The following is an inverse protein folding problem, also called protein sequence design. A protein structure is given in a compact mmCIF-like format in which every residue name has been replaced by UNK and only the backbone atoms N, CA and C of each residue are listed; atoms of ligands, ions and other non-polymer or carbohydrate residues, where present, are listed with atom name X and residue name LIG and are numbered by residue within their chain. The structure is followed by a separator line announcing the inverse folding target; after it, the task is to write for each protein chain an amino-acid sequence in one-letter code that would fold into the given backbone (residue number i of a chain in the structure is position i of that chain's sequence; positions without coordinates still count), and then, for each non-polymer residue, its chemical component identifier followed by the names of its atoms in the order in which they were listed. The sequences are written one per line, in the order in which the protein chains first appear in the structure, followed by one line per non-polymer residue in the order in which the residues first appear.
data_IF_739234702202
#
_entry.id   IF_739234702202
#
_cell.length_a   1.000
_cell.length_b   1.000
_cell.length_c   1.000
_cell.angle_alpha   90.00
_cell.angle_beta   90.00
_cell.angle_gamma   90.00
#
_symmetry.space_group_name_H-M   'P 1'
#
loop_
_entity.id
_entity.type
_entity.pdbx_description
1 polymer ?
#
# COMPACT_ATOMS: atom_id res chain seq x y z
N UNK A 1 -16.32 -29.66 -6.43
CA UNK A 1 -16.70 -30.59 -5.36
C UNK A 1 -14.86 -30.68 -4.74
N UNK A 2 -14.48 -29.91 -4.06
CA UNK A 2 -13.38 -29.78 -3.18
C UNK A 2 -13.21 -30.40 -3.11
N UNK A 3 -11.84 -31.62 -3.14
CA UNK A 3 -11.36 -32.63 -2.58
C UNK A 3 -10.98 -32.60 -0.88
N UNK A 4 -11.60 -32.63 0.08
CA UNK A 4 -11.69 -32.55 1.17
C UNK A 4 -10.37 -32.49 2.24
N UNK A 5 -9.73 -33.80 1.27
CA UNK A 5 -7.76 -33.93 1.89
C UNK A 5 -6.94 -33.11 1.82
N UNK A 6 -7.47 -32.09 0.42
CA UNK A 6 -6.56 -31.77 0.08
C UNK A 6 -6.92 -29.93 1.06
N UNK A 7 -7.73 -29.95 1.56
CA UNK A 7 -8.20 -29.01 2.79
C UNK A 7 -7.58 -29.46 4.17
N UNK A 8 -7.68 -30.66 4.73
CA UNK A 8 -6.54 -31.00 5.69
C UNK A 8 -5.31 -31.33 5.71
N UNK A 9 -4.40 -31.01 4.32
CA UNK A 9 -3.50 -31.15 3.93
C UNK A 9 -2.83 -29.52 4.95
N UNK A 10 -1.84 -29.91 5.90
CA UNK A 10 -0.69 -28.80 6.85
C UNK A 10 -1.64 -28.47 7.88
N UNK A 11 -3.24 -28.76 8.18
CA UNK A 11 -3.71 -28.56 9.58
C UNK A 11 -2.59 -29.50 10.47
N UNK A 12 -2.83 -28.66 11.39
CA UNK A 12 -1.89 -29.34 13.16
C UNK A 12 -2.82 -29.55 14.07
N UNK A 13 -2.76 -30.76 14.28
CA UNK A 13 -3.67 -31.23 15.78
C UNK A 13 -2.49 -31.34 16.86
N UNK A 14 -3.27 -30.90 18.09
CA UNK A 14 -2.73 -31.25 19.69
C UNK A 14 -3.30 -32.58 19.98
N UNK A 15 -2.82 -33.07 20.52
CA UNK A 15 -3.48 -34.53 21.29
C UNK A 15 -2.26 -34.62 22.72
N UNK A 16 -2.91 -35.43 22.89
CA UNK A 16 -1.76 -35.90 24.51
C UNK A 16 -2.24 -37.52 24.10
N UNK A 17 -1.06 -37.66 23.84
CA UNK A 17 -0.52 -39.40 23.62
C UNK A 17 -0.29 -39.88 24.98
N UNK A 18 -0.24 -41.16 24.86
CA UNK A 18 -0.23 -41.80 26.13
C UNK A 18 0.95 -42.93 25.15
N UNK A 19 2.08 -42.59 25.25
CA UNK A 19 3.20 -43.11 24.68
C UNK A 19 3.17 -44.55 25.44
N UNK A 20 2.34 -45.68 24.49
CA UNK A 20 3.01 -46.91 25.15
C UNK A 20 4.16 -47.50 25.33
N UNK A 21 4.86 -47.45 26.48
CA UNK A 21 6.34 -48.23 25.79
C UNK A 21 6.67 -49.51 25.14
N UNK A 22 5.09 -49.69 24.38
CA UNK A 22 5.64 -50.99 23.70
C UNK A 22 6.44 -50.71 22.59
N UNK A 23 6.56 -49.75 22.22
CA UNK A 23 7.81 -48.85 20.35
C UNK A 23 8.92 -48.77 21.17
N UNK A 24 9.07 -48.45 22.16
CA UNK A 24 10.49 -47.30 22.31
C UNK A 24 11.57 -48.35 23.08
N UNK A 25 10.85 -49.42 24.14
CA UNK A 25 11.86 -50.50 24.67
C UNK A 25 12.62 -51.75 23.47
N UNK A 26 12.21 -51.19 22.42
CA UNK A 26 13.10 -52.25 21.61
C UNK A 26 14.97 -52.79 21.66
N UNK A 27 15.45 -51.99 22.53
CA UNK A 27 16.48 -52.59 22.54
C UNK A 27 17.18 -52.38 24.50
N UNK A 28 17.04 -53.11 25.05
CA UNK A 28 18.23 -53.61 26.07
C UNK A 28 16.95 -53.05 27.35
N UNK A 29 16.91 -53.76 28.29
CA UNK A 29 16.34 -54.11 29.94
C UNK A 29 14.98 -53.99 30.07
N UNK A 30 14.29 -54.98 30.11
CA UNK A 30 13.28 -55.39 31.05
C UNK A 30 12.76 -56.45 31.04
N UNK A 31 12.85 -57.48 30.09
CA UNK A 31 12.19 -58.70 30.37
C UNK A 31 10.84 -59.64 30.70
N UNK A 32 10.50 -58.87 31.96
CA UNK A 32 9.35 -59.20 32.43
C UNK A 32 8.01 -58.87 32.26
N UNK A 33 7.78 -57.65 31.82
CA UNK A 33 6.38 -57.25 31.42
C UNK A 33 5.51 -57.84 30.54
N UNK A 34 6.01 -58.15 29.65
CA UNK A 34 6.02 -58.95 28.10
C UNK A 34 5.51 -60.32 28.00
N UNK A 35 6.18 -60.93 29.47
CA UNK A 35 5.91 -62.16 29.06
C UNK A 35 4.61 -62.62 30.44
N UNK A 36 3.93 -61.66 31.06
CA UNK A 36 2.79 -61.78 32.13
C UNK A 36 1.65 -61.21 31.44
N UNK A 37 1.68 -60.01 30.79
CA UNK A 37 0.47 -59.64 29.47
C UNK A 37 0.69 -60.21 28.19
N UNK A 38 1.40 -60.86 27.55
CA UNK A 38 1.13 -61.77 26.40
C UNK A 38 0.86 -63.12 26.10
N UNK A 39 0.01 -63.48 27.49
CA UNK A 39 -0.62 -64.31 27.38
C UNK A 39 -2.46 -64.52 26.89
N UNK A 40 -2.71 -63.20 27.41
CA UNK A 40 -4.26 -62.44 27.01
C UNK A 40 -4.14 -61.40 26.09
N UNK A 41 -3.93 -62.35 24.47
CA UNK A 41 -4.57 -61.63 23.41
C UNK A 41 -6.23 -61.32 23.71
N UNK A 42 -6.48 -60.43 24.67
CA UNK A 42 -7.91 -60.26 24.69
C UNK A 42 -7.99 -58.32 24.45
N UNK A 43 -9.07 -58.16 23.67
CA UNK A 43 -9.51 -56.86 23.11
C UNK A 43 -9.35 -55.91 24.27
N UNK A 44 -9.51 -56.24 25.77
CA UNK A 44 -8.66 -55.43 26.96
C UNK A 44 -7.62 -54.68 26.31
N UNK A 45 -6.63 -55.11 25.83
CA UNK A 45 -5.43 -54.11 25.81
C UNK A 45 -5.05 -52.98 24.95
N UNK A 46 -6.61 -53.09 24.17
CA UNK A 46 -6.57 -51.99 22.88
C UNK A 46 -7.48 -50.70 23.51
N UNK A 47 -7.68 -50.71 25.06
CA UNK A 47 -8.61 -49.45 25.64
C UNK A 47 -7.21 -48.43 25.77
N UNK A 48 -7.40 -47.19 25.72
CA UNK A 48 -6.58 -45.87 25.52
C UNK A 48 -6.37 -45.66 27.42
N UNK A 49 -7.34 -46.02 28.27
CA UNK A 49 -7.11 -46.10 29.88
C UNK A 49 -6.09 -46.87 30.16
N UNK A 50 -5.88 -48.50 29.99
CA UNK A 50 -4.87 -49.01 30.50
C UNK A 50 -3.56 -48.73 31.33
N UNK A 51 -3.03 -48.30 31.00
CA UNK A 51 -1.66 -47.73 30.95
C UNK A 51 -1.94 -46.07 32.13
N UNK A 52 -2.52 -45.85 31.65
CA UNK A 52 -3.17 -44.19 33.31
C UNK A 52 -3.97 -45.19 34.31
N UNK A 53 -4.48 -46.36 34.25
CA UNK A 53 -5.18 -46.87 35.45
C UNK A 53 -3.54 -47.93 35.67
N UNK A 54 -2.86 -48.22 35.39
CA UNK A 54 -1.31 -49.11 35.62
C UNK A 54 -0.40 -48.01 36.61
N UNK A 55 -0.43 -46.68 35.96
CA UNK A 55 0.56 -45.79 36.80
C UNK A 55 -0.14 -45.33 37.54
N UNK A 56 -1.84 -44.91 37.46
CA UNK A 56 -2.30 -44.55 38.84
C UNK A 56 -1.91 -45.64 40.31
N UNK A 57 -1.90 -47.00 39.90
CA UNK A 57 -1.75 -48.04 40.83
C UNK A 57 -0.22 -47.40 41.59
N UNK A 58 0.50 -47.55 40.46
CA UNK A 58 1.83 -47.37 41.02
C UNK A 58 2.36 -45.85 42.02
N UNK A 59 1.64 -44.90 41.46
CA UNK A 59 1.92 -44.13 42.23
C UNK A 59 1.18 -44.08 43.50
N UNK A 60 0.18 -45.02 43.83
CA UNK A 60 -0.36 -45.14 45.14
C UNK A 60 0.54 -45.82 45.67
N UNK A 61 1.15 -46.69 45.06
CA UNK A 61 1.79 -47.28 46.00
C UNK A 61 3.16 -46.48 46.52
N UNK A 62 3.72 -46.12 45.93
CA UNK A 62 4.60 -45.09 46.21
C UNK A 62 4.59 -44.15 46.70
N UNK A 63 3.80 -43.79 46.73
CA UNK A 63 2.89 -42.67 48.39
C UNK A 63 2.64 -42.79 49.57
N UNK A 64 2.09 -44.25 49.61
CA UNK A 64 1.67 -45.34 50.53
C UNK A 64 3.58 -46.01 51.13
N UNK A 65 4.51 -45.93 50.01
CA UNK A 65 5.68 -46.41 50.70
C UNK A 65 6.54 -45.35 51.59
N UNK A 66 6.65 -43.93 50.91
CA UNK A 66 7.11 -42.96 51.13
C UNK A 66 6.04 -42.90 52.79
N UNK A 67 4.65 -43.00 52.65
CA UNK A 67 4.31 -42.77 54.14
C UNK A 67 4.27 -44.09 54.84
N UNK A 68 4.56 -45.32 55.14
CA UNK A 68 5.23 -46.16 55.72
C UNK A 68 7.35 -46.14 56.09
N UNK A 69 7.97 -45.32 55.27
CA UNK A 69 9.01 -44.81 55.61
C UNK A 69 9.03 -43.98 56.55
N UNK A 70 7.96 -42.71 56.46
CA UNK A 70 7.68 -41.70 57.49
C UNK A 70 7.37 -42.04 58.74
N UNK A 71 6.05 -42.99 58.87
CA UNK A 71 5.50 -43.05 59.73
C UNK A 71 5.36 -44.54 60.71
N UNK A 72 6.17 -45.80 60.22
CA UNK A 72 6.48 -46.99 59.84
C UNK A 72 5.02 -47.91 59.53
N UNK A 73 5.22 -49.38 59.51
CA UNK A 73 4.37 -49.70 58.81
C UNK A 73 2.94 -49.90 59.70
N UNK A 74 3.04 -49.72 61.33
CA UNK A 74 2.11 -49.95 62.23
C UNK A 74 1.05 -49.27 62.26
N UNK A 75 1.43 -47.84 61.90
CA UNK A 75 0.81 -46.36 62.45
C UNK A 75 -0.26 -46.68 60.73
N UNK A 76 0.43 -47.00 60.02
CA UNK A 76 -0.54 -46.62 57.91
C UNK A 76 -1.70 -48.02 58.42
N UNK A 77 -1.18 -48.78 58.59
CA UNK A 77 -2.23 -50.28 58.85
C UNK A 77 -3.33 -50.19 59.90
N UNK A 78 -2.81 -49.07 60.95
CA UNK A 78 -3.94 -49.07 61.90
C UNK A 78 -4.61 -47.62 61.77
N UNK A 79 -4.45 -47.43 60.20
CA UNK A 79 -5.02 -46.33 60.11
C UNK A 79 -6.65 -45.61 60.35
N UNK A 80 -7.43 -44.69 60.76
CA UNK A 80 -9.14 -44.62 61.32
C UNK A 80 -9.13 -43.20 60.48
N UNK A 81 -10.60 -43.36 59.85
CA UNK A 81 -10.82 -42.24 59.18
C UNK A 81 -11.29 -41.50 60.57
N UNK A 82 -11.18 -39.99 60.17
CA UNK A 82 -11.33 -39.19 61.26
C UNK A 82 -11.32 -38.96 62.99
N UNK A 83 -9.80 -39.78 63.10
CA UNK A 83 -8.79 -39.69 64.06
C UNK A 83 -8.16 -38.73 64.14
N UNK A 84 -7.95 -37.98 64.84
CA UNK A 84 -6.29 -36.67 65.12
C UNK A 84 -5.51 -37.60 64.99
N UNK A 85 -5.36 -38.69 65.89
CA UNK A 85 -4.24 -39.52 65.71
C UNK A 85 -3.50 -39.53 64.40
N UNK A 86 -4.29 -40.26 63.57
CA UNK A 86 -3.99 -40.60 62.24
C UNK A 86 -3.64 -39.66 61.17
N UNK A 87 -4.14 -38.64 61.19
CA UNK A 87 -4.18 -37.71 59.98
C UNK A 87 -3.15 -37.51 59.95
N UNK A 88 -2.00 -37.07 60.67
CA UNK A 88 -0.39 -36.62 59.97
C UNK A 88 0.20 -38.08 59.07
N UNK A 89 -1.13 -39.08 59.07
CA UNK A 89 0.08 -40.33 58.21
C UNK A 89 -1.40 -39.88 56.46
N UNK A 90 -2.46 -39.37 56.71
CA UNK A 90 -3.16 -38.86 55.63
C UNK A 90 -2.56 -37.49 54.93
N UNK A 91 -1.75 -36.85 55.75
CA UNK A 91 -1.17 -35.60 55.27
C UNK A 91 0.07 -35.88 54.67
N UNK A 92 0.94 -37.31 55.70
CA UNK A 92 2.03 -37.29 54.29
C UNK A 92 1.65 -38.25 53.80
N UNK A 93 0.41 -38.60 53.06
CA UNK A 93 0.07 -39.48 52.09
C UNK A 93 0.16 -38.58 50.93
N UNK A 94 -1.01 -37.39 50.80
CA UNK A 94 -1.43 -36.15 50.37
C UNK A 94 -0.05 -36.09 49.59
N UNK A 95 0.67 -35.63 50.63
CA UNK A 95 2.26 -34.79 50.16
C UNK A 95 3.27 -35.60 49.45
N UNK A 96 3.56 -36.92 49.13
CA UNK A 96 3.87 -38.03 48.81
C UNK A 96 3.71 -38.21 47.66
N UNK A 97 2.22 -38.63 47.84
CA UNK A 97 1.65 -38.54 46.44
C UNK A 97 1.67 -37.23 45.30
N UNK A 98 1.30 -35.99 45.68
CA UNK A 98 1.88 -35.00 44.68
C UNK A 98 3.68 -34.91 44.73
N UNK A 99 4.66 -35.62 45.04
CA UNK A 99 5.83 -35.64 45.06
C UNK A 99 6.33 -36.60 44.15
N UNK A 100 5.40 -37.50 43.70
CA UNK A 100 5.64 -39.06 43.05
C UNK A 100 6.21 -38.33 41.39
N UNK A 101 7.13 -38.55 41.11
CA UNK A 101 8.12 -38.21 40.01
C UNK A 101 8.42 -40.01 39.59
N UNK A 102 8.40 -40.15 38.24
CA UNK A 102 8.69 -41.45 37.66
C UNK A 102 8.18 -41.74 36.41
N UNK A 103 8.92 -42.78 35.77
CA UNK A 103 8.82 -42.83 34.12
C UNK A 103 7.58 -44.06 34.55
N UNK A 104 6.52 -43.91 34.21
CA UNK A 104 5.48 -45.42 33.68
C UNK A 104 5.30 -45.65 32.19
N UNK A 105 4.13 -46.27 32.21
CA UNK A 105 3.99 -46.66 30.94
C UNK A 105 2.97 -45.71 29.98
N UNK A 106 2.21 -44.91 30.43
CA UNK A 106 2.01 -43.54 29.65
C UNK A 106 2.90 -42.59 29.80
N UNK A 107 4.12 -42.53 29.94
CA UNK A 107 5.62 -41.57 30.08
C UNK A 107 5.62 -40.97 31.07
N UNK A 108 5.77 -39.77 31.25
CA UNK A 108 6.59 -39.70 32.44
C UNK A 108 5.49 -39.02 33.25
N UNK A 109 5.49 -39.28 34.71
CA UNK A 109 4.08 -39.51 35.32
C UNK A 109 4.84 -38.67 36.89
N UNK A 110 4.51 -37.39 36.86
CA UNK A 110 4.10 -37.02 37.76
C UNK A 110 3.20 -35.49 37.92
N UNK A 111 2.77 -34.89 38.92
CA UNK A 111 1.58 -33.77 39.55
C UNK A 111 2.18 -32.41 39.89
N UNK A 112 1.27 -31.69 39.21
CA UNK A 112 1.45 -30.43 39.14
C UNK A 112 1.04 -29.75 40.55
N UNK A 113 2.65 -29.43 41.18
CA UNK A 113 2.48 -29.03 42.60
C UNK A 113 1.05 -27.50 42.95
N UNK A 114 1.09 -27.00 41.86
CA UNK A 114 -0.21 -25.81 41.78
C UNK A 114 -1.29 -26.25 41.63
N UNK A 115 -1.55 -27.06 40.50
CA UNK A 115 -2.90 -27.71 40.16
C UNK A 115 -3.33 -29.35 41.20
N UNK A 116 -2.56 -29.59 41.44
CA UNK A 116 -2.97 -30.80 41.69
C UNK A 116 -3.35 -32.20 40.45
N UNK A 117 -2.70 -31.53 39.31
CA UNK A 117 -3.17 -32.34 37.88
C UNK A 117 -1.68 -33.13 37.42
N UNK A 118 -2.34 -34.50 37.48
CA UNK A 118 -1.46 -35.28 36.56
C UNK A 118 -1.06 -34.81 35.44
N UNK A 119 0.26 -34.02 34.87
CA UNK A 119 0.53 -33.42 33.50
C UNK A 119 1.05 -34.82 32.78
N UNK A 120 1.24 -34.13 31.44
CA UNK A 120 1.03 -35.27 29.94
C UNK A 120 1.48 -34.28 29.06
N UNK A 121 2.99 -34.84 28.16
CA UNK A 121 3.40 -34.46 27.14
C UNK A 121 2.39 -33.98 26.04
N UNK A 122 2.37 -32.86 25.52
CA UNK A 122 1.34 -32.51 24.52
C UNK A 122 2.34 -32.99 23.40
N UNK A 123 1.47 -33.59 22.17
CA UNK A 123 2.20 -34.37 21.20
C UNK A 123 1.31 -33.20 20.06
N UNK A 124 2.29 -33.01 18.75
CA UNK A 124 1.36 -31.84 17.89
C UNK A 124 1.73 -32.79 16.38
N UNK A 125 0.61 -33.09 15.82
CA UNK A 125 0.48 -34.21 14.46
C UNK A 125 0.61 -33.06 13.70
N UNK A 126 0.84 -33.26 12.37
CA UNK A 126 0.35 -32.72 11.01
C UNK A 126 -0.20 -33.52 9.74
N UNK A 127 -1.35 -33.21 9.23
CA UNK A 127 -2.29 -33.89 8.34
C UNK A 127 -1.16 -33.95 7.40
N UNK A 128 -0.88 -35.05 6.57
CA UNK A 128 -0.07 -35.51 5.55
C UNK A 128 -1.25 -35.14 3.93
N UNK A 129 -0.73 -34.70 2.91
CA UNK A 129 -1.70 -34.95 1.68
C UNK A 129 -2.67 -35.87 1.80
N UNK A 130 -2.11 -37.09 1.94
CA UNK A 130 -3.10 -37.99 2.17
C UNK A 130 -4.19 -38.16 3.30
N UNK A 131 -4.11 -37.28 3.94
CA UNK A 131 -4.73 -37.35 4.88
C UNK A 131 -4.50 -38.02 6.66
N UNK A 132 -3.19 -38.57 6.12
CA UNK A 132 -2.98 -39.18 7.64
C UNK A 132 -2.09 -38.33 8.52
N UNK A 133 -2.59 -38.33 10.15
CA UNK A 133 -1.49 -37.23 11.15
C UNK A 133 -0.46 -37.97 11.25
N UNK A 134 0.99 -37.70 11.05
CA UNK A 134 2.28 -37.58 11.50
C UNK A 134 2.05 -37.09 12.67
N UNK A 135 3.23 -37.68 13.60
CA UNK A 135 3.69 -36.97 14.77
C UNK A 135 5.06 -36.08 14.65
N UNK A 136 4.97 -34.74 14.78
CA UNK A 136 6.07 -34.18 14.35
C UNK A 136 6.92 -33.25 15.53
N UNK A 137 6.44 -33.48 17.12
CA UNK A 137 6.83 -33.19 18.53
C UNK A 137 6.02 -33.38 19.24
N UNK A 138 6.70 -33.03 20.61
CA UNK A 138 6.05 -33.06 21.61
C UNK A 138 6.79 -31.95 22.05
N UNK A 139 5.26 -31.28 23.36
CA UNK A 139 5.97 -30.41 24.09
C UNK A 139 6.03 -30.95 25.82
N UNK A 140 7.37 -30.80 25.87
CA UNK A 140 7.16 -31.02 27.61
C UNK A 140 6.89 -29.88 28.28
N UNK A 141 6.13 -29.80 29.39
CA UNK A 141 5.49 -29.05 30.35
C UNK A 141 6.43 -28.67 31.31
N UNK A 142 7.40 -29.34 31.98
CA UNK A 142 8.08 -29.39 33.20
C UNK A 142 9.37 -28.45 32.37
N UNK A 143 10.18 -28.84 31.89
CA UNK A 143 11.15 -28.08 30.92
C UNK A 143 10.87 -27.05 30.28
N UNK A 144 9.53 -26.95 29.83
CA UNK A 144 8.95 -25.87 28.52
C UNK A 144 9.61 -25.92 27.54
N UNK A 145 10.06 -27.12 27.01
CA UNK A 145 10.76 -27.29 25.74
C UNK A 145 10.13 -27.96 24.69
N UNK A 146 10.04 -27.62 23.80
CA UNK A 146 9.17 -28.20 22.53
C UNK A 146 10.31 -29.31 22.12
N UNK A 147 10.12 -30.38 21.66
CA UNK A 147 10.90 -31.60 20.96
C UNK A 147 10.73 -32.00 19.74
N UNK A 148 10.95 -31.37 18.62
CA UNK A 148 10.80 -32.10 17.30
C UNK A 148 11.60 -33.18 17.09
N UNK A 149 10.32 -34.49 16.63
CA UNK A 149 11.02 -35.53 16.07
C UNK A 149 12.28 -35.65 15.27
N UNK A 150 11.53 -34.59 14.37
CA UNK A 150 12.71 -34.50 13.31
C UNK A 150 12.72 -32.92 12.47
N UNK A 151 13.75 -32.52 12.41
CA UNK A 151 13.70 -30.66 12.24
C UNK A 151 12.95 -30.47 10.67
N UNK A 152 13.52 -31.54 10.08
CA UNK A 152 12.83 -31.29 8.33
C UNK A 152 11.96 -31.56 8.09
N UNK A 153 10.66 -32.34 8.91
CA UNK A 153 9.72 -33.30 8.74
C UNK A 153 8.33 -31.97 8.51
N UNK A 154 8.89 -30.69 9.14
CA UNK A 154 7.54 -30.06 8.91
C UNK A 154 7.46 -29.02 7.51
N UNK A 155 7.02 -29.80 6.33
CA UNK A 155 7.31 -29.13 4.97
C UNK A 155 5.81 -28.83 4.78
N UNK A 156 5.76 -27.47 4.67
CA UNK A 156 4.20 -26.68 3.70
C UNK A 156 4.62 -27.26 2.37
N UNK A 157 4.64 -28.33 2.36
CA UNK A 157 4.52 -29.09 0.82
C UNK A 157 3.85 -27.68 -0.20
N UNK A 158 2.53 -27.93 0.22
CA UNK A 158 0.79 -27.09 -0.40
C UNK A 158 2.26 -25.75 -0.70
N UNK A 159 2.90 -24.87 -0.07
CA UNK A 159 3.56 -23.28 -0.04
C UNK A 159 4.76 -23.27 0.34
N UNK A 160 5.47 -24.16 -0.93
CA UNK A 160 6.95 -23.99 -1.19
C UNK A 160 7.92 -23.87 -0.12
N UNK A 161 7.57 -25.13 0.77
CA UNK A 161 8.13 -25.53 2.01
C UNK A 161 8.86 -24.85 2.87
N UNK A 162 7.92 -23.14 3.35
CA UNK A 162 8.61 -22.47 4.19
C UNK A 162 7.03 -22.58 5.07
N UNK A 163 6.77 -22.01 6.04
CA UNK A 163 5.88 -21.91 6.78
C UNK A 163 4.95 -20.39 6.18
N UNK A 164 3.81 -20.76 6.41
CA UNK A 164 2.91 -19.24 5.89
C UNK A 164 3.09 -17.97 7.08
N UNK A 165 3.07 -16.72 5.60
CA UNK A 165 3.34 -15.62 6.55
C UNK A 165 1.92 -15.19 7.75
N UNK A 166 1.92 -14.86 8.69
CA UNK A 166 1.00 -14.22 9.09
C UNK A 166 0.11 -12.83 8.38
N UNK A 167 1.33 -12.15 7.88
CA UNK A 167 0.30 -10.92 7.51
C UNK A 167 1.01 -10.43 5.65
N UNK A 168 0.29 -10.27 5.03
CA UNK A 168 0.69 -9.68 3.62
C UNK A 168 1.90 -8.86 3.55
N UNK A 169 2.96 -8.92 2.87
CA UNK A 169 3.66 -8.21 2.45
C UNK A 169 3.85 -7.04 1.43
N UNK A 170 3.07 -6.12 2.21
CA UNK A 170 3.09 -4.63 1.26
C UNK A 170 4.56 -4.19 0.32
N UNK A 171 4.15 -4.16 -0.76
CA UNK A 171 5.45 -3.46 -1.31
C UNK A 171 4.29 -2.29 -2.34
N UNK A 172 5.96 -1.27 -2.55
CA UNK A 172 5.40 0.11 -3.36
C UNK A 172 6.04 0.14 -4.49
N UNK A 173 5.38 -0.13 -5.61
CA UNK A 173 5.94 0.79 -7.06
C UNK A 173 5.35 1.61 -7.32
N UNK A 174 6.73 2.50 -7.79
CA UNK A 174 5.80 3.68 -8.16
C UNK A 174 5.38 3.68 -9.96
N UNK A 175 4.63 3.77 -10.43
CA UNK A 175 4.40 4.08 -11.44
C UNK A 175 4.46 5.27 -12.23
N UNK A 176 5.66 5.54 -12.83
CA UNK A 176 6.17 6.51 -13.65
C UNK A 176 5.66 6.50 -15.06
N UNK A 177 5.80 7.82 -16.07
CA UNK A 177 5.15 7.80 -17.53
C UNK A 177 6.37 7.06 -18.06
N UNK A 178 5.55 6.33 -19.48
CA UNK A 178 6.25 5.71 -20.55
C UNK A 178 7.70 6.47 -20.74
N UNK A 179 9.17 5.91 -20.82
CA UNK A 179 10.18 6.82 -21.34
C UNK A 179 10.01 7.30 -22.49
N UNK A 180 9.34 6.87 -23.63
CA UNK A 180 8.83 7.39 -24.71
C UNK A 180 7.98 8.12 -24.96
N UNK A 181 7.01 8.81 -23.63
CA UNK A 181 6.73 9.59 -24.47
C UNK A 181 6.77 10.67 -23.80
N UNK A 182 7.63 10.69 -22.85
CA UNK A 182 8.46 11.78 -22.11
C UNK A 182 9.47 12.15 -23.24
N UNK A 183 9.94 11.34 -23.88
CA UNK A 183 11.24 12.06 -24.94
C UNK A 183 10.66 12.50 -26.17
N UNK A 184 9.17 11.85 -26.60
CA UNK A 184 8.51 12.47 -27.95
C UNK A 184 8.03 14.12 -27.56
N UNK A 185 7.49 14.04 -26.24
CA UNK A 185 6.91 15.74 -25.48
C UNK A 185 8.22 16.51 -25.15
N UNK A 186 8.66 16.25 -24.38
CA UNK A 186 10.31 16.95 -24.09
C UNK A 186 11.02 17.65 -25.55
N UNK A 187 10.53 16.75 -26.76
CA UNK A 187 11.21 17.65 -27.80
C UNK A 187 10.46 18.08 -28.47
N UNK A 188 9.45 17.96 -28.27
CA UNK A 188 8.03 18.55 -29.75
C UNK A 188 7.84 20.21 -28.53
N UNK A 189 8.34 20.46 -26.94
CA UNK A 189 8.52 21.43 -26.15
C UNK A 189 9.72 22.15 -26.31
N UNK A 190 11.14 21.66 -26.38
CA UNK A 190 12.37 22.51 -26.93
C UNK A 190 12.06 22.87 -28.20
N UNK A 191 11.28 22.26 -29.31
CA UNK A 191 11.20 22.82 -31.01
C UNK A 191 10.31 24.21 -30.33
N UNK A 192 9.08 24.17 -29.93
CA UNK A 192 8.36 25.01 -29.85
C UNK A 192 8.94 26.39 -29.04
N UNK A 193 9.92 26.03 -27.93
CA UNK A 193 10.72 27.40 -27.11
C UNK A 193 11.33 27.74 -28.28
N UNK A 194 12.18 26.79 -29.11
CA UNK A 194 13.38 27.65 -29.82
C UNK A 194 12.77 28.29 -30.84
N UNK A 195 11.64 27.86 -31.57
CA UNK A 195 10.30 28.45 -32.58
C UNK A 195 10.91 30.03 -31.58
N UNK A 196 10.31 30.27 -30.86
CA UNK A 196 9.55 31.55 -30.12
C UNK A 196 10.78 32.04 -29.90
N UNK A 197 11.83 31.90 -29.75
CA UNK A 197 12.78 32.63 -29.22
C UNK A 197 13.30 32.98 -30.72
N UNK A 198 13.48 32.26 -31.48
CA UNK A 198 13.57 32.98 -33.12
C UNK A 198 13.07 33.82 -33.61
N UNK A 199 11.35 33.58 -33.01
CA UNK A 199 10.30 34.69 -34.06
C UNK A 199 10.88 36.07 -33.05
N UNK A 200 10.60 35.97 -31.54
CA UNK A 200 11.62 37.36 -30.76
C UNK A 200 12.71 38.00 -31.34
N UNK A 201 13.61 36.83 -31.68
CA UNK A 201 14.41 37.86 -32.26
C UNK A 201 14.21 38.19 -33.50
N UNK A 202 13.54 37.67 -34.53
CA UNK A 202 13.56 37.82 -36.08
C UNK A 202 12.87 39.08 -35.30
N UNK A 203 11.85 39.56 -34.62
CA UNK A 203 10.48 40.81 -34.45
C UNK A 203 11.36 41.81 -33.70
N UNK A 204 12.52 41.64 -32.89
CA UNK A 204 13.03 43.02 -32.62
C UNK A 204 14.13 43.38 -33.66
N UNK A 205 15.05 42.28 -34.21
CA UNK A 205 15.98 43.26 -35.56
C UNK A 205 14.65 43.66 -36.95
N UNK A 206 14.21 43.07 -36.94
CA UNK A 206 12.97 43.56 -38.13
C UNK A 206 11.59 44.54 -37.24
N UNK A 207 12.37 45.15 -36.01
CA UNK A 207 11.05 46.08 -35.76
C UNK A 207 10.85 47.26 -36.27
N UNK A 208 11.85 47.89 -37.33
CA UNK A 208 11.45 48.75 -38.47
C UNK A 208 10.45 48.59 -39.43
N UNK A 209 9.88 47.22 -39.52
CA UNK A 209 9.51 46.52 -40.71
C UNK A 209 7.59 46.49 -41.08
N UNK A 210 6.97 47.47 -41.99
CA UNK A 210 6.16 48.25 -41.69
C UNK A 210 5.16 47.13 -40.93
N UNK A 211 5.22 45.75 -41.80
CA UNK A 211 4.11 44.86 -41.18
C UNK A 211 4.25 44.82 -39.79
N UNK A 212 5.30 44.88 -38.98
CA UNK A 212 5.87 44.23 -37.80
C UNK A 212 5.30 45.31 -37.01
N UNK A 213 5.73 46.69 -37.27
CA UNK A 213 4.66 47.68 -36.82
C UNK A 213 3.67 48.17 -36.19
N UNK A 214 2.92 47.50 -37.74
CA UNK A 214 1.17 47.80 -37.96
C UNK A 214 0.62 46.15 -37.26
N UNK A 215 1.43 45.48 -36.66
CA UNK A 215 0.80 44.12 -36.21
C UNK A 215 0.53 43.99 -34.46
N UNK A 216 1.07 45.39 -34.19
CA UNK A 216 0.97 45.66 -32.52
C UNK A 216 2.26 44.22 -31.71
N UNK A 217 3.82 44.87 -31.94
CA UNK A 217 4.75 44.10 -31.44
C UNK A 217 4.21 43.48 -29.73
N UNK A 218 4.59 44.28 -29.08
CA UNK A 218 3.85 44.18 -27.90
C UNK A 218 3.61 43.05 -27.35
N UNK A 219 1.94 42.93 -27.89
CA UNK A 219 0.90 42.18 -27.70
C UNK A 219 1.32 40.44 -28.46
N UNK A 220 2.16 40.67 -29.26
CA UNK A 220 3.06 39.52 -30.35
C UNK A 220 3.60 39.01 -29.17
N UNK A 221 4.55 39.41 -28.37
CA UNK A 221 5.69 39.03 -27.31
C UNK A 221 5.06 38.67 -26.56
N UNK A 222 3.71 39.23 -25.61
CA UNK A 222 3.15 38.67 -24.25
C UNK A 222 2.53 37.03 -25.16
N UNK A 223 2.26 37.21 -26.14
CA UNK A 223 1.48 35.92 -26.81
C UNK A 223 2.62 34.82 -26.42
N UNK A 224 3.96 35.09 -27.42
CA UNK A 224 5.23 34.40 -27.61
C UNK A 224 5.80 34.08 -26.16
N UNK A 225 5.63 34.90 -25.40
CA UNK A 225 6.20 34.42 -23.58
C UNK A 225 5.13 33.63 -23.21
N UNK A 226 3.72 33.53 -23.32
CA UNK A 226 2.70 32.71 -22.88
C UNK A 226 3.02 30.99 -23.82
N UNK A 227 3.71 30.88 -24.85
CA UNK A 227 4.28 29.49 -25.45
C UNK A 227 5.23 29.14 -24.72
N UNK A 228 6.42 30.09 -24.16
CA UNK A 228 7.46 29.73 -23.93
C UNK A 228 7.33 29.09 -22.26
N UNK A 229 6.29 30.07 -21.39
CA UNK A 229 5.71 29.59 -20.16
C UNK A 229 5.09 28.59 -20.33
N UNK A 230 4.26 27.74 -21.00
CA UNK A 230 3.42 26.47 -21.21
C UNK A 230 4.78 25.60 -22.05
N UNK A 231 5.41 25.46 -22.66
CA UNK A 231 6.21 24.18 -22.83
C UNK A 231 7.43 24.23 -21.93
N UNK A 232 7.44 25.25 -21.01
CA UNK A 232 8.39 25.06 -19.76
C UNK A 232 7.34 24.31 -18.57
N UNK A 233 6.46 24.80 -18.51
CA UNK A 233 5.14 24.08 -18.11
C UNK A 233 5.40 22.01 -18.13
N UNK A 234 5.21 22.00 -19.31
CA UNK A 234 5.63 21.05 -20.39
C UNK A 234 6.48 19.97 -19.64
N UNK A 235 7.79 20.79 -19.88
CA UNK A 235 9.27 19.76 -19.37
C UNK A 235 9.18 19.31 -18.13
N UNK A 236 8.77 20.74 -16.94
CA UNK A 236 9.06 20.39 -15.35
C UNK A 236 7.91 18.96 -15.02
N UNK A 237 6.46 19.18 -15.43
CA UNK A 237 5.38 18.31 -15.46
C UNK A 237 5.90 17.08 -15.57
N UNK A 238 6.46 16.69 -17.11
CA UNK A 238 7.22 15.22 -17.15
C UNK A 238 8.08 14.94 -16.28
N UNK A 239 9.30 16.10 -16.07
CA UNK A 239 10.40 15.75 -15.00
C UNK A 239 9.70 15.26 -14.07
N UNK A 240 8.92 15.95 -13.53
CA UNK A 240 8.72 15.48 -12.13
C UNK A 240 8.19 14.41 -11.75
N UNK A 241 6.78 13.69 -12.75
CA UNK A 241 6.26 12.24 -13.34
C UNK A 241 7.59 11.00 -13.30
N UNK A 242 8.65 11.50 -13.76
CA UNK A 242 9.80 10.66 -14.12
C UNK A 242 10.86 10.71 -13.08
N UNK A 243 10.73 11.36 -12.16
CA UNK A 243 11.56 11.68 -10.86
C UNK A 243 11.61 10.53 -10.01
N UNK A 244 11.63 9.01 -10.28
CA UNK A 244 12.31 8.21 -9.23
C UNK A 244 13.63 8.33 -9.14
N UNK A 245 14.37 9.12 -9.36
CA UNK A 245 16.21 9.50 -9.33
C UNK A 245 16.46 9.62 -7.98
N UNK A 246 15.53 10.57 -7.27
CA UNK A 246 15.67 11.19 -6.19
C UNK A 246 14.63 10.63 -4.82
N UNK A 247 15.01 9.95 -4.05
CA UNK A 247 14.17 9.93 -2.64
C UNK A 247 13.74 11.03 -1.74
N UNK A 248 14.02 11.79 -2.13
CA UNK A 248 13.13 13.41 -1.65
C UNK A 248 11.94 13.21 -2.15
N UNK A 249 11.95 13.70 -0.98
CA UNK A 249 9.78 14.34 -1.23
C UNK A 249 10.13 15.23 -2.36
N UNK A 250 8.70 15.13 -3.28
CA UNK A 250 8.63 16.48 -4.57
C UNK A 250 8.27 17.73 -3.34
N UNK A 251 8.85 18.79 -3.33
CA UNK A 251 9.40 19.74 -2.87
C UNK A 251 7.43 20.21 -2.91
N UNK A 252 6.88 20.67 -2.05
CA UNK A 252 5.50 21.21 -2.28
C UNK A 252 5.81 22.41 -3.14
N UNK A 253 6.94 23.27 -3.41
CA UNK A 253 6.92 24.82 -3.81
C UNK A 253 6.96 24.04 -5.46
N UNK A 254 7.23 22.86 -5.69
CA UNK A 254 7.31 22.31 -6.95
C UNK A 254 6.03 22.42 -7.48
N UNK A 255 5.41 22.01 -6.89
CA UNK A 255 3.46 21.82 -7.15
C UNK A 255 3.02 23.16 -7.32
N UNK A 256 2.97 23.95 -6.41
CA UNK A 256 2.70 25.44 -6.57
C UNK A 256 3.43 25.93 -8.11
N UNK A 257 4.68 25.87 -8.51
CA UNK A 257 5.23 26.02 -9.55
C UNK A 257 4.84 25.74 -10.81
N UNK A 258 4.30 24.75 -10.54
CA UNK A 258 3.62 23.64 -11.84
C UNK A 258 2.61 24.57 -12.14
N UNK A 259 1.50 24.51 -11.00
CA UNK A 259 0.28 25.01 -10.77
C UNK A 259 0.21 26.57 -11.44
N UNK A 260 1.20 27.25 -10.74
CA UNK A 260 1.01 28.57 -11.43
C UNK A 260 1.53 28.64 -13.03
N UNK A 261 2.54 28.29 -13.13
CA UNK A 261 3.28 28.11 -14.47
C UNK A 261 1.97 27.81 -16.07
N UNK A 262 0.89 26.98 -14.97
CA UNK A 262 0.08 26.86 -15.84
C UNK A 262 -0.98 27.95 -16.30
N UNK A 263 -1.31 28.42 -15.19
CA UNK A 263 -2.53 28.71 -15.10
C UNK A 263 -1.78 30.79 -15.16
N UNK A 264 -1.28 31.02 -15.04
CA UNK A 264 -0.01 32.06 -15.89
C UNK A 264 -0.01 32.08 -17.20
N UNK A 265 0.77 30.63 -17.76
CA UNK A 265 1.15 30.73 -19.16
C UNK A 265 -0.10 30.69 -19.73
N UNK A 266 -1.39 30.09 -19.71
CA UNK A 266 -2.58 30.00 -20.46
C UNK A 266 -3.08 31.49 -20.57
N UNK A 267 -2.97 32.12 -19.23
CA UNK A 267 -3.39 33.96 -19.70
C UNK A 267 -2.73 34.48 -20.62
N UNK A 268 -1.22 34.43 -20.45
CA UNK A 268 -0.49 35.05 -21.50
C UNK A 268 -0.74 34.69 -22.66
N UNK A 269 -0.77 33.03 -23.12
CA UNK A 269 -1.38 32.88 -24.18
C UNK A 269 -2.70 33.42 -24.63
N UNK A 270 -3.21 32.72 -23.90
CA UNK A 270 -5.28 33.50 -25.07
C UNK A 270 -5.43 34.76 -24.24
N UNK A 271 -5.03 34.78 -23.07
CA UNK A 271 -5.44 36.71 -22.57
C UNK A 271 -4.67 37.55 -23.54
N UNK A 272 -3.74 36.89 -24.02
CA UNK A 272 -2.99 38.04 -24.65
C UNK A 272 -3.35 37.87 -26.51
N UNK A 273 -3.99 36.48 -26.94
CA UNK A 273 -4.83 36.68 -27.87
C UNK A 273 -6.09 37.27 -28.25
N UNK A 274 -6.64 36.96 -27.24
CA UNK A 274 -7.99 37.37 -26.90
C UNK A 274 -8.17 39.16 -26.65
N UNK A 275 -7.07 39.83 -26.45
CA UNK A 275 -7.17 41.37 -26.08
C UNK A 275 -6.40 42.10 -27.07
N UNK A 276 -5.57 40.84 -27.89
CA UNK A 276 -5.30 41.51 -29.32
C UNK A 276 -6.17 41.56 -29.92
N UNK A 277 -7.02 40.81 -30.38
CA UNK A 277 -8.44 40.68 -31.46
C UNK A 277 -9.05 41.13 -30.81
N UNK A 278 -9.86 41.82 -29.50
CA UNK A 278 -10.16 42.61 -29.12
C UNK A 278 -9.77 43.89 -29.87
N UNK A 279 -8.62 44.53 -29.61
CA UNK A 279 -8.04 45.80 -30.28
C UNK A 279 -8.08 45.66 -31.45
N UNK A 280 -8.56 44.63 -32.26
CA UNK A 280 -8.60 44.40 -33.89
C UNK A 280 -10.03 44.76 -34.18
N UNK A 281 -10.74 44.32 -33.88
CA UNK A 281 -11.66 44.58 -33.67
C UNK A 281 -12.07 46.10 -33.30
N UNK A 282 -12.13 46.76 -32.39
CA UNK A 282 -12.01 48.13 -32.32
C UNK A 282 -11.83 48.46 -33.37
N UNK A 283 -10.51 48.53 -33.54
CA UNK A 283 -9.27 49.54 -34.27
C UNK A 283 -10.71 49.52 -36.38
N UNK A 284 -11.09 48.29 -36.67
CA UNK A 284 -11.99 48.25 -37.73
C UNK A 284 -13.37 48.69 -37.35
N UNK A 285 -13.81 48.89 -36.13
CA UNK A 285 -15.34 49.29 -35.84
C UNK A 285 -15.06 50.59 -35.86
N UNK A 286 -14.06 51.41 -35.39
CA UNK A 286 -13.83 52.49 -35.37
C UNK A 286 -13.85 53.45 -36.62
N UNK A 287 -14.61 54.30 -36.83
CA UNK A 287 -13.90 54.96 -38.44
C UNK A 287 -12.69 55.77 -38.72
N UNK A 288 -11.82 55.25 -38.66
CA UNK A 288 -10.37 55.37 -39.45
C UNK A 288 -9.62 56.97 -38.12
N UNK A 289 -10.17 57.23 -37.34
CA UNK A 289 -10.04 58.84 -36.23
C UNK A 289 -8.64 58.54 -35.21
N UNK A 290 -9.08 57.48 -34.60
CA UNK A 290 -8.45 56.93 -33.71
C UNK A 290 -7.26 55.91 -33.87
N UNK A 291 -5.65 56.13 -33.57
CA UNK A 291 -4.82 55.09 -33.30
C UNK A 291 -4.97 55.07 -31.81
N UNK A 292 -5.79 53.39 -31.64
CA UNK A 292 -5.13 52.78 -30.31
C UNK A 292 -4.20 52.80 -30.07
N UNK A 293 -4.20 53.49 -28.80
CA UNK A 293 -2.73 53.33 -27.75
C UNK A 293 -2.48 51.67 -27.77
N UNK A 294 -1.90 51.24 -28.16
CA UNK A 294 -1.05 49.51 -27.16
C UNK A 294 -0.84 50.01 -26.13
N UNK A 295 -0.38 50.79 -25.72
CA UNK A 295 -1.01 50.75 -23.62
C UNK A 295 -1.62 50.07 -23.26
N UNK A 296 -2.63 50.43 -23.69
CA UNK A 296 -4.20 50.76 -23.29
C UNK A 296 -4.63 49.01 -23.26
N UNK A 297 -4.07 47.99 -24.72
CA UNK A 297 -4.39 46.76 -24.18
C UNK A 297 -3.51 46.38 -23.64
N UNK A 298 -2.33 46.69 -23.23
CA UNK A 298 -1.85 46.11 -22.00
C UNK A 298 -2.22 46.37 -20.46
N UNK A 299 -2.45 47.21 -20.72
CA UNK A 299 -3.49 47.69 -19.38
C UNK A 299 -4.72 46.88 -19.33
N UNK A 300 -5.34 46.34 -20.25
CA UNK A 300 -6.62 45.49 -19.73
C UNK A 300 -6.05 44.13 -19.81
N UNK A 301 -4.74 43.24 -20.45
CA UNK A 301 -3.95 42.13 -20.45
C UNK A 301 -3.68 42.48 -18.83
N UNK A 302 -2.77 43.59 -18.68
CA UNK A 302 -2.63 43.37 -16.94
C UNK A 302 -3.45 42.74 -15.86
N UNK A 303 -4.43 43.73 -16.07
CA UNK A 303 -5.73 43.14 -14.86
C UNK A 303 -6.31 41.56 -15.03
N UNK A 304 -6.16 40.92 -16.27
CA UNK A 304 -6.28 39.65 -16.34
C UNK A 304 -4.78 38.76 -15.34
N UNK A 305 -4.04 39.36 -15.51
CA UNK A 305 -2.85 38.27 -14.63
C UNK A 305 -2.89 38.91 -13.15
N UNK A 306 -3.47 40.45 -12.85
CA UNK A 306 -4.12 40.60 -11.11
C UNK A 306 -5.06 39.77 -10.76
N UNK A 307 -6.02 39.79 -11.81
CA UNK A 307 -7.16 39.07 -11.37
C UNK A 307 -6.35 37.22 -11.09
N UNK A 308 -5.84 36.37 -12.10
CA UNK A 308 -5.32 35.32 -11.92
C UNK A 308 -4.46 35.14 -10.48
N UNK A 309 -3.33 36.27 -9.62
CA UNK A 309 -2.32 36.18 -9.39
C UNK A 309 -3.44 36.36 -7.66
N UNK A 310 -4.63 37.00 -7.67
CA UNK A 310 -5.21 37.28 -6.60
C UNK A 310 -5.71 35.86 -6.57
N UNK A 311 -6.53 34.82 -7.70
CA UNK A 311 -7.08 33.59 -7.32
C UNK A 311 -5.85 32.84 -6.87
N UNK A 312 -4.88 33.04 -7.07
CA UNK A 312 -3.62 31.72 -7.37
C UNK A 312 -2.73 32.02 -5.78
N UNK A 313 -2.89 33.14 -5.40
CA UNK A 313 -2.40 33.61 -3.80
C UNK A 313 -3.20 33.01 -2.89
N UNK A 314 -5.12 33.30 -3.15
CA UNK A 314 -5.83 32.73 -2.07
C UNK A 314 -5.90 31.37 -2.44
N UNK A 315 -5.29 30.12 -3.30
CA UNK A 315 -5.54 28.81 -3.31
C UNK A 315 -3.99 28.35 -2.65
N UNK A 316 -3.07 29.64 -2.28
CA UNK A 316 -1.78 28.70 -1.89
C UNK A 316 -2.24 28.96 -0.30
N UNK A 317 -2.71 30.47 -0.18
CA UNK A 317 -2.35 30.32 1.19
C UNK A 317 -3.72 30.01 1.91
N UNK A 318 -4.57 29.74 1.13
CA UNK A 318 -6.08 28.76 2.24
C UNK A 318 -5.76 27.21 2.42
N UNK A 319 -5.09 26.78 1.25
CA UNK A 319 -4.88 25.44 0.79
C UNK A 319 -4.04 25.24 0.11
N UNK A 320 -2.34 25.13 0.51
CA UNK A 320 -1.32 24.61 0.28
C UNK A 320 -0.93 23.55 -0.57
N UNK A 321 -0.81 23.08 -1.87
CA UNK A 321 -0.53 21.81 -2.57
C UNK A 321 0.93 21.33 -1.64
N UNK A 322 0.76 19.75 -1.15
CA UNK A 322 1.74 19.06 -1.19
C UNK A 322 1.90 17.67 -1.44
N UNK A 323 2.91 17.23 -2.11
CA UNK A 323 2.89 15.60 -2.17
C UNK A 323 2.79 14.80 -2.08
N UNK A 324 1.48 13.56 -2.58
CA UNK A 324 0.93 12.47 -2.19
C UNK A 324 1.13 11.44 -3.12
N UNK A 325 0.98 10.33 -2.15
CA UNK A 325 0.64 9.17 -2.95
C UNK A 325 -0.62 8.42 -3.02
N UNK A 326 -0.38 8.48 -4.56
CA UNK A 326 -2.06 8.07 -5.05
C UNK A 326 -1.97 6.46 -5.12
N UNK A 327 -2.80 5.52 -4.53
CA UNK A 327 -2.89 4.43 -5.10
C UNK A 327 -3.79 4.16 -5.91
N UNK A 328 -2.95 3.49 -7.10
CA UNK A 328 -3.56 3.13 -8.49
C UNK A 328 -4.35 1.67 -8.14
N UNK A 329 -3.65 0.61 -8.67
CA UNK A 329 -3.91 -0.88 -8.36
C UNK A 329 -3.14 -1.75 -7.23
N UNK A 330 -3.67 -2.48 -6.71
CA UNK A 330 -2.90 -3.65 -6.07
C UNK A 330 -2.90 -4.99 -6.79
N UNK A 331 -1.62 -5.70 -6.95
CA UNK A 331 -1.56 -7.02 -7.50
C UNK A 331 -1.55 -7.72 -5.97
N UNK A 332 -1.70 -8.27 -5.82
CA UNK A 332 -1.49 -9.31 -5.40
C UNK A 332 -0.88 -11.11 -5.93
N UNK A 333 0.17 -11.29 -5.06
CA UNK A 333 0.68 -12.50 -5.59
C UNK A 333 0.53 -13.63 -4.76
N UNK A 334 -0.43 -14.83 -5.21
CA UNK A 334 -0.91 -15.72 -4.25
C UNK A 334 -0.19 -16.69 -3.99
N UNK A 335 1.49 -16.72 -4.30
CA UNK A 335 2.31 -17.85 -4.10
C UNK A 335 3.58 -17.02 -3.08
N UNK A 336 3.81 -15.86 -3.23
CA UNK A 336 4.64 -15.50 -2.48
C UNK A 336 4.01 -14.14 -1.02
N UNK A 337 2.66 -14.21 -1.22
CA UNK A 337 1.86 -13.43 -0.27
C UNK A 337 2.46 -11.75 -0.10
N UNK A 338 2.96 -11.59 -1.87
CA UNK A 338 3.44 -10.16 -1.39
C UNK A 338 2.30 -9.57 -2.25
N UNK A 339 1.64 -8.02 -1.82
CA UNK A 339 0.53 -7.21 -2.19
C UNK A 339 1.41 -6.37 -3.02
N UNK A 340 1.54 -6.04 -4.01
CA UNK A 340 2.18 -4.66 -4.93
C UNK A 340 1.50 -3.84 -5.07
N UNK A 341 1.27 -2.73 -4.27
CA UNK A 341 0.84 -1.56 -4.28
C UNK A 341 1.03 -0.69 -5.59
N UNK A 342 0.81 -0.59 -6.63
CA UNK A 342 0.93 0.32 -7.33
C UNK A 342 0.40 2.04 -6.96
N UNK A 343 1.67 3.22 -6.93
CA UNK A 343 1.29 4.27 -6.27
C UNK A 343 2.12 5.56 -7.81
N UNK A 344 1.32 6.39 -7.45
CA UNK A 344 1.37 7.53 -8.40
C UNK A 344 1.72 9.59 -7.14
N UNK A 345 2.54 9.81 -7.27
CA UNK A 345 3.23 10.68 -6.83
C UNK A 345 2.15 11.76 -7.59
N UNK A 346 1.15 12.48 -6.94
CA UNK A 346 0.40 13.75 -7.47
C UNK A 346 0.25 14.52 -6.07
N UNK A 347 0.30 16.04 -7.16
CA UNK A 347 0.18 17.35 -5.84
C UNK A 347 -1.44 17.44 -5.23
N UNK A 348 -2.00 17.21 -4.38
CA UNK A 348 -2.97 17.30 -4.00
C UNK A 348 -3.08 18.02 -2.66
N UNK A 349 -4.16 18.60 -2.12
CA UNK A 349 -4.39 19.35 -1.39
C UNK A 349 -6.48 19.26 -1.37
N UNK A 350 -6.66 19.61 0.39
CA UNK A 350 -7.93 18.73 1.03
C UNK A 350 -9.43 19.74 -0.44
N UNK A 351 -9.37 20.87 -0.55
CA UNK A 351 -10.17 21.64 -1.10
C UNK A 351 -9.73 21.75 -2.91
N UNK A 352 -8.75 20.66 -3.08
CA UNK A 352 -8.00 21.12 -4.81
C UNK A 352 -9.19 21.33 -5.91
N UNK A 353 -10.24 20.35 -5.87
CA UNK A 353 -11.20 20.35 -6.71
C UNK A 353 -11.99 21.39 -6.78
N UNK A 354 -12.50 22.69 -5.47
CA UNK A 354 -13.26 23.70 -5.63
C UNK A 354 -12.47 24.73 -6.34
N UNK A 355 -11.16 24.87 -6.01
CA UNK A 355 -10.01 25.72 -6.37
C UNK A 355 -10.47 25.69 -7.73
N UNK A 356 -10.08 24.66 -8.40
CA UNK A 356 -9.55 23.62 -9.71
C UNK A 356 -11.28 24.27 -9.99
N UNK A 357 -12.33 23.93 -10.15
CA UNK A 357 -13.96 24.59 -10.70
C UNK A 357 -13.99 25.81 -10.94
N UNK A 358 -13.40 26.50 -9.66
CA UNK A 358 -13.65 28.29 -9.33
C UNK A 358 -12.68 28.86 -10.84
N UNK A 359 -10.95 28.18 -10.28
CA UNK A 359 -10.21 28.61 -11.73
C UNK A 359 -10.90 28.21 -13.11
N UNK A 360 -11.32 27.19 -13.67
CA UNK A 360 -12.02 26.72 -14.49
C UNK A 360 -13.16 27.44 -15.15
N UNK A 361 -14.24 27.83 -14.27
CA UNK A 361 -15.58 28.72 -14.38
C UNK A 361 -14.91 29.71 -14.79
N UNK A 362 -14.03 30.22 -14.62
CA UNK A 362 -13.13 31.96 -14.56
C UNK A 362 -12.69 32.17 -16.26
N UNK A 363 -11.99 30.26 -16.13
CA UNK A 363 -10.88 30.63 -17.08
C UNK A 363 -11.99 30.57 -18.71
N UNK A 364 -13.25 29.89 -18.09
CA UNK A 364 -14.03 29.40 -19.34
C UNK A 364 -14.85 30.71 -19.77
N UNK A 365 -15.05 31.83 -18.91
CA UNK A 365 -15.69 33.25 -19.02
C UNK A 365 -14.70 33.49 -20.14
N UNK A 366 -13.66 33.61 -19.64
CA UNK A 366 -12.31 34.62 -20.48
C UNK A 366 -12.34 33.72 -21.97
N UNK A 367 -12.82 32.79 -22.21
CA UNK A 367 -12.37 31.23 -23.27
C UNK A 367 -13.57 32.14 -24.00
N UNK A 368 -14.64 32.31 -23.70
CA UNK A 368 -16.15 32.57 -24.40
C UNK A 368 -15.87 33.53 -24.62
N UNK A 369 -15.87 34.95 -24.26
CA UNK A 369 -15.61 36.27 -24.60
C UNK A 369 -14.42 36.52 -25.65
N UNK A 370 -13.52 35.85 -25.41
CA UNK A 370 -12.72 35.92 -26.16
C UNK A 370 -12.83 35.04 -27.65
N UNK A 371 -13.90 33.78 -28.20
CA UNK A 371 -14.39 33.21 -28.96
C UNK A 371 -15.58 34.35 -29.62
N UNK A 372 -16.21 34.92 -28.45
CA UNK A 372 -17.46 35.85 -29.23
C UNK A 372 -16.98 36.84 -30.36
N UNK A 373 -15.49 37.52 -29.11
CA UNK A 373 -14.81 38.49 -30.26
C UNK A 373 -14.34 38.12 -31.25
N UNK A 374 -13.48 36.89 -31.72
CA UNK A 374 -13.35 36.45 -32.87
C UNK A 374 -13.74 36.36 -34.39
N UNK A 375 -15.35 36.03 -34.39
CA UNK A 375 -16.26 36.09 -35.51
C UNK A 375 -16.28 37.61 -35.88
N UNK A 376 -16.86 38.59 -35.25
CA UNK A 376 -16.71 40.28 -35.84
C UNK A 376 -15.51 40.54 -36.44
N UNK A 377 -14.36 40.30 -35.93
CA UNK A 377 -13.27 40.72 -36.27
C UNK A 377 -12.33 40.05 -37.49
N UNK A 378 -12.39 38.73 -37.46
CA UNK A 378 -12.64 38.19 -39.00
C UNK A 378 -13.27 38.52 -39.99
N UNK A 379 -14.99 38.74 -39.69
CA UNK A 379 -15.32 39.64 -41.07
C UNK A 379 -15.03 41.00 -41.17
N UNK A 380 -14.51 42.03 -40.42
CA UNK A 380 -14.25 43.16 -40.29
C UNK A 380 -12.61 42.73 -40.97
N UNK A 381 -11.46 41.97 -40.75
CA UNK A 381 -10.96 42.13 -41.75
C UNK A 381 -10.79 41.75 -42.73
N UNK A 382 -11.76 40.64 -43.16
CA UNK A 382 -11.62 40.00 -44.78
C UNK A 382 -12.40 41.31 -45.35
N UNK A 383 -13.52 41.81 -45.24
CA UNK A 383 -13.74 43.20 -45.57
C UNK A 383 -13.07 44.20 -46.34
N UNK A 384 -11.84 44.32 -45.52
CA UNK A 384 -10.54 45.38 -45.57
C UNK A 384 -9.49 44.62 -46.13
N UNK A 385 -9.63 42.95 -46.58
CA UNK A 385 -8.55 42.30 -47.42
C UNK A 385 -6.99 42.48 -46.52
N UNK A 386 -7.48 42.42 -45.24
CA UNK A 386 -6.18 41.87 -44.63
C UNK A 386 -6.10 40.38 -44.08
N UNK A 387 -5.02 39.97 -45.27
CA UNK A 387 -5.32 38.13 -44.52
C UNK A 387 -4.29 37.71 -43.96
N UNK A 388 -3.72 38.67 -42.97
CA UNK A 388 -2.52 38.28 -41.72
C UNK A 388 -3.67 38.06 -40.38
N UNK A 389 -4.66 38.57 -40.81
CA UNK A 389 -5.83 38.55 -38.97
C UNK A 389 -6.08 36.82 -39.10
N UNK A 390 -6.48 36.58 -40.67
CA UNK A 390 -7.10 34.72 -40.05
C UNK A 390 -6.41 33.77 -39.49
N UNK A 391 -5.23 33.82 -39.44
CA UNK A 391 -3.97 33.25 -38.74
C UNK A 391 -4.35 33.11 -37.43
N UNK A 392 -4.35 34.51 -36.29
CA UNK A 392 -4.60 34.47 -35.27
C UNK A 392 -6.09 33.96 -34.96
N UNK A 393 -7.16 34.01 -35.82
CA UNK A 393 -8.55 33.91 -35.37
C UNK A 393 -8.81 32.53 -35.27
N UNK A 394 -7.92 31.92 -36.73
CA UNK A 394 -7.64 30.49 -36.60
C UNK A 394 -7.15 29.75 -35.40
N UNK A 395 -5.84 30.07 -34.93
CA UNK A 395 -5.37 29.65 -33.81
C UNK A 395 -6.14 30.00 -32.32
N UNK A 396 -7.29 30.94 -32.35
CA UNK A 396 -7.68 31.05 -31.09
C UNK A 396 -9.20 29.78 -31.22
N UNK A 397 -9.63 29.51 -32.27
CA UNK A 397 -10.85 28.73 -32.44
C UNK A 397 -9.97 27.31 -31.91
N UNK A 398 -8.83 26.85 -32.65
CA UNK A 398 -8.24 25.93 -32.47
C UNK A 398 -8.20 25.94 -31.09
N UNK A 399 -7.36 26.81 -30.54
CA UNK A 399 -6.97 26.64 -29.04
C UNK A 399 -8.89 26.58 -28.33
N UNK A 400 -9.33 27.19 -27.64
CA UNK A 400 -10.64 26.92 -27.87
C UNK A 400 -11.11 25.42 -27.92
N UNK A 401 -11.37 24.65 -28.95
CA UNK A 401 -12.02 23.19 -28.74
C UNK A 401 -11.05 22.63 -28.49
N UNK A 402 -9.59 22.87 -28.80
CA UNK A 402 -8.74 21.62 -27.84
C UNK A 402 -8.94 22.19 -26.34
N UNK A 403 -8.93 23.38 -25.47
CA UNK A 403 -9.19 23.49 -24.39
C UNK A 403 -10.70 22.85 -23.90
N UNK A 404 -11.31 22.82 -24.31
CA UNK A 404 -12.80 22.06 -24.17
C UNK A 404 -13.02 21.11 -24.05
N UNK A 405 -12.18 20.36 -25.29
CA UNK A 405 -12.17 18.77 -25.38
C UNK A 405 -11.09 18.40 -24.35
N UNK A 406 -9.89 19.15 -23.69
CA UNK A 406 -9.72 18.43 -22.78
C UNK A 406 -9.32 18.45 -21.42
N UNK A 407 -11.04 19.57 -21.02
CA UNK A 407 -11.66 19.98 -19.60
C UNK A 407 -12.44 18.76 -19.88
N UNK A 408 -13.03 17.49 -20.88
CA UNK A 408 -14.09 16.67 -20.96
C UNK A 408 -13.22 15.71 -20.53
N UNK A 409 -11.97 15.09 -20.76
CA UNK A 409 -11.19 14.25 -21.32
C UNK A 409 -10.15 13.63 -19.85
N UNK A 410 -10.03 15.28 -19.33
CA UNK A 410 -9.11 15.00 -17.82
C UNK A 410 -10.33 15.26 -16.41
#
# INVERSE_FOLDING_TARGET
KTDILKVLEGTMGCSQKITSLLGVYRNKTHYSTKKTFGATKSKAMQNYYNPLVYDTLWAIALSINGSIQKHGIEKVKNYRHRDNKTKPVLDSLYKNLLAVDFQGMSGHFYYDNVSGLRQFDSHIGLFDSNGELSDIGYFDKNVSKLFMTEPDTVVWKSKGGSAPLDEEIKQYERRCISKTVTIVLSVLAGIGILLALIYIIYAVVHRDHIMIKDGWPIMTFVILIGCIILDVYILIHIGDLQTGIHPEPLNGDLCKATTGLLIFGFTFLYGGMTVKLWGIYKFFSQNKKKVINEGWLVFIFFMLIVADVIVVALWFVIDPLYPMSIELDSTLDDDTSVRTITVMIGCESVYKTYFLIAILCYKAIVLLLGGFIVWPALFMSMKKGFSHFSGFAVSMFTSLLASIVSVVIS
#
